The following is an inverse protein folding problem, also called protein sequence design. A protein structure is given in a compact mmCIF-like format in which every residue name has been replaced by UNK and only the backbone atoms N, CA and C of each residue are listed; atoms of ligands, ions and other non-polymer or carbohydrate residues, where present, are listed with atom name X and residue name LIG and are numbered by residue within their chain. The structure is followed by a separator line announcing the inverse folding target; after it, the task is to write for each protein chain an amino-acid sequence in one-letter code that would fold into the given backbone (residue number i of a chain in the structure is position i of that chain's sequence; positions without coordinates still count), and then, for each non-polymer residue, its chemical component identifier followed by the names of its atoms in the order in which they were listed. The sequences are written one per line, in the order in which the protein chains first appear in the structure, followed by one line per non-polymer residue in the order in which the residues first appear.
data_IF_139967550835
#
_entry.id   IF_139967550835
#
_cell.length_a   1.000
_cell.length_b   1.000
_cell.length_c   1.000
_cell.angle_alpha   90.00
_cell.angle_beta   90.00
_cell.angle_gamma   90.00
#
_symmetry.space_group_name_H-M   'P 1'
#
loop_
_entity.id
_entity.type
_entity.pdbx_description
1 polymer ?
#
# COMPACT_ATOMS: atom_id res chain seq x y z
N UNK A 1 15.25 2.65 -14.13
CA UNK A 1 13.92 3.18 -13.48
C UNK A 1 14.57 4.17 -12.21
N UNK A 2 14.23 4.90 -11.49
CA UNK A 2 14.45 5.72 -10.67
C UNK A 2 14.15 4.95 -9.08
N UNK A 3 15.81 4.76 -8.54
CA UNK A 3 15.60 3.81 -7.69
C UNK A 3 15.89 4.63 -6.38
N UNK A 4 15.61 6.01 -6.29
CA UNK A 4 15.47 6.53 -4.86
C UNK A 4 14.09 6.58 -4.67
N UNK A 5 13.24 6.43 -4.90
CA UNK A 5 11.95 6.23 -4.97
C UNK A 5 11.19 4.99 -4.92
N UNK A 6 12.12 3.92 -4.45
CA UNK A 6 11.84 2.85 -4.34
C UNK A 6 11.53 2.16 -3.06
N UNK A 7 10.76 1.38 -2.51
CA UNK A 7 10.82 1.25 -1.58
C UNK A 7 10.41 -0.54 -1.13
N UNK A 8 10.71 -1.20 -0.15
CA UNK A 8 10.11 -2.39 0.20
C UNK A 8 9.20 -2.62 0.66
N UNK A 9 8.17 -3.46 0.09
CA UNK A 9 6.98 -3.75 1.06
C UNK A 9 7.34 -5.22 2.04
N UNK A 10 7.44 -4.87 3.70
CA UNK A 10 7.84 -5.71 4.52
C UNK A 10 6.65 -7.10 4.66
N UNK A 11 5.40 -7.18 3.59
CA UNK A 11 4.74 -7.83 3.48
C UNK A 11 5.28 -9.51 3.75
N UNK A 12 6.29 -9.97 2.86
CA UNK A 12 6.72 -11.09 2.93
C UNK A 12 7.78 -11.68 4.08
N UNK A 13 7.41 -10.59 5.01
CA UNK A 13 8.96 -10.44 6.45
C UNK A 13 7.58 -10.71 7.69
N UNK A 14 6.21 -10.70 7.61
CA UNK A 14 5.28 -10.05 8.46
C UNK A 14 5.28 -11.14 9.32
N UNK A 15 6.23 -12.46 9.84
CA UNK A 15 6.17 -13.37 10.74
C UNK A 15 7.28 -13.14 11.89
N UNK A 16 8.09 -12.06 11.38
CA UNK A 16 9.48 -11.79 11.34
C UNK A 16 9.70 -10.17 12.86
N UNK A 17 9.98 -10.22 13.42
CA UNK A 17 10.22 -8.74 14.39
C UNK A 17 11.01 -7.79 13.12
N UNK A 18 10.80 -6.36 13.95
CA UNK A 18 11.34 -5.26 13.27
C UNK A 18 12.76 -5.39 13.23
N UNK A 19 13.70 -5.55 13.95
CA UNK A 19 15.29 -5.85 13.66
C UNK A 19 15.38 -6.47 12.59
N UNK A 20 14.63 -7.78 12.49
CA UNK A 20 15.28 -8.66 11.35
C UNK A 20 14.50 -7.87 9.73
N UNK A 21 13.71 -8.15 9.89
CA UNK A 21 12.27 -7.03 9.13
C UNK A 21 14.06 -5.89 8.09
N UNK A 22 13.99 -5.06 9.27
CA UNK A 22 14.97 -3.79 8.88
C UNK A 22 16.01 -4.53 8.16
N UNK A 23 16.86 -5.40 8.62
CA UNK A 23 18.32 -6.16 8.83
C UNK A 23 18.10 -6.49 7.31
N UNK A 24 17.18 -7.31 7.52
CA UNK A 24 17.36 -7.27 5.22
C UNK A 24 16.86 -6.85 4.24
N UNK A 25 15.80 -5.87 4.57
CA UNK A 25 15.92 -4.70 3.44
C UNK A 25 17.03 -4.11 3.51
N UNK A 26 17.43 -3.68 4.82
CA UNK A 26 19.05 -2.77 4.28
C UNK A 26 19.97 -3.34 3.50
N UNK A 27 20.11 -4.68 4.11
CA UNK A 27 21.11 -5.78 2.94
C UNK A 27 20.85 -5.66 1.84
N UNK A 28 19.38 -5.50 1.42
CA UNK A 28 18.84 -5.91 0.19
C UNK A 28 19.07 -4.37 -0.68
N UNK A 29 19.49 -3.35 0.15
CA UNK A 29 19.72 -2.07 -0.70
C UNK A 29 18.65 -0.94 -0.95
N UNK A 30 17.51 -1.33 0.22
CA UNK A 30 16.82 -0.60 0.17
C UNK A 30 16.66 0.77 1.32
N UNK A 31 16.65 2.06 0.96
CA UNK A 31 16.98 3.14 2.05
C UNK A 31 15.34 2.98 2.63
N UNK A 32 14.39 2.77 1.82
CA UNK A 32 13.23 2.77 2.38
C UNK A 32 11.86 1.42 2.67
N UNK A 33 11.12 2.10 3.39
CA UNK A 33 10.19 0.47 3.71
C UNK A 33 8.59 1.29 3.92
N UNK A 34 7.85 0.52 2.90
CA UNK A 34 6.64 0.11 3.15
C UNK A 34 6.15 -0.69 3.82
N UNK A 35 6.14 -0.27 5.88
CA UNK A 35 5.76 -0.97 6.69
C UNK A 35 4.75 -2.22 6.65
N UNK A 36 3.95 -2.90 6.50
CA UNK A 36 2.93 -3.61 6.74
C UNK A 36 2.37 -3.30 8.36
N UNK A 37 1.22 -2.96 8.23
CA UNK A 37 0.49 -2.90 9.34
C UNK A 37 -0.32 -3.36 10.20
N UNK A 38 0.45 -4.72 10.95
CA UNK A 38 0.49 -5.47 11.73
C UNK A 38 1.18 -6.08 12.67
N UNK A 39 0.79 -6.75 13.88
CA UNK A 39 1.88 -7.29 14.45
C UNK A 39 2.82 -8.23 14.02
N UNK A 40 4.07 -8.54 14.22
CA UNK A 40 4.89 -7.97 14.92
C UNK A 40 5.59 -6.41 14.53
N UNK A 41 4.98 -5.77 13.23
CA UNK A 41 5.65 -4.71 12.66
C UNK A 41 5.15 -3.37 12.97
N UNK A 42 3.93 -3.26 13.37
CA UNK A 42 3.06 -1.61 13.51
C UNK A 42 1.66 -2.52 14.05
N UNK A 43 1.30 -1.76 15.26
CA UNK A 43 0.16 -1.49 15.64
C UNK A 43 -0.26 -0.24 16.07
N UNK A 44 -1.24 0.80 16.36
CA UNK A 44 -1.58 2.12 17.13
C UNK A 44 -2.61 1.53 17.87
N UNK A 45 -3.23 0.41 17.96
CA UNK A 45 -4.16 -0.47 19.15
C UNK A 45 -3.79 -1.20 19.74
N UNK A 46 -2.91 -2.26 19.39
CA UNK A 46 -1.90 -3.27 20.21
C UNK A 46 -1.25 -2.37 21.78
N UNK A 47 -1.36 -2.56 22.59
CA UNK A 47 -0.62 -2.77 24.13
C UNK A 47 0.37 -2.69 24.38
N UNK A 48 1.04 -3.83 23.60
CA UNK A 48 2.57 -4.63 23.70
C UNK A 48 3.24 -3.91 22.36
N UNK A 49 2.77 -3.30 21.28
CA UNK A 49 3.71 -2.61 20.20
C UNK A 49 4.04 -1.26 21.07
N UNK A 50 5.55 -1.06 20.67
CA UNK A 50 7.00 -0.68 20.83
C UNK A 50 7.34 0.46 19.79
N UNK A 51 6.21 1.58 19.94
CA UNK A 51 7.02 2.92 18.78
C UNK A 51 8.43 3.45 19.26
N UNK A 52 8.95 2.55 20.16
CA UNK A 52 10.38 2.96 20.51
C UNK A 52 11.25 2.06 19.58
N UNK A 53 10.86 0.97 19.76
CA UNK A 53 11.60 0.05 19.03
C UNK A 53 11.92 0.17 17.29
N UNK A 54 10.41 0.95 16.70
CA UNK A 54 10.40 1.45 15.15
C UNK A 54 11.68 2.65 15.07
N UNK A 55 11.51 2.93 15.82
CA UNK A 55 12.35 4.25 15.87
C UNK A 55 14.20 3.49 15.94
N UNK A 56 14.12 3.06 16.75
CA UNK A 56 15.80 2.27 16.72
C UNK A 56 15.98 1.53 15.87
N UNK A 57 14.81 0.72 15.49
CA UNK A 57 15.52 0.46 14.09
C UNK A 57 15.81 1.16 12.80
N UNK A 58 14.96 2.07 12.63
CA UNK A 58 14.85 3.18 11.97
C UNK A 58 16.50 3.37 11.90
N UNK A 59 16.94 4.31 12.88
CA UNK A 59 17.92 5.14 13.31
C UNK A 59 19.15 3.92 12.69
N UNK A 60 19.42 2.67 13.21
CA UNK A 60 20.03 1.25 13.26
C UNK A 60 20.52 1.23 11.79
N UNK A 61 19.60 1.02 11.20
CA UNK A 61 19.67 0.47 9.84
C UNK A 61 19.62 1.93 8.42
N UNK A 62 19.04 3.13 9.31
CA UNK A 62 18.77 4.21 7.92
C UNK A 62 17.97 3.71 7.24
N UNK A 63 16.84 3.04 6.99
CA UNK A 63 15.98 2.39 6.25
C UNK A 63 14.66 3.55 6.85
N UNK A 64 13.88 4.31 5.84
CA UNK A 64 13.22 5.53 5.95
C UNK A 64 12.18 4.81 6.12
N UNK A 65 10.75 4.96 6.69
CA UNK A 65 9.46 4.86 6.73
C UNK A 65 8.56 5.72 5.48
N UNK A 66 7.99 4.66 4.41
CA UNK A 66 7.66 5.24 3.52
C UNK A 66 6.10 5.59 3.23
N UNK A 67 5.82 4.30 3.63
CA UNK A 67 4.38 3.94 3.62
C UNK A 67 3.92 3.16 5.11
N UNK A 68 2.71 3.62 5.75
CA UNK A 68 2.25 1.78 6.52
C UNK A 68 1.06 1.38 5.75
N UNK A 69 1.15 0.46 5.68
CA UNK A 69 0.22 -1.04 4.88
C UNK A 69 -0.78 -1.15 6.13
N UNK A 70 -1.86 -0.32 6.31
CA UNK A 70 -2.35 -0.29 7.52
C UNK A 70 -3.98 -1.45 7.19
N UNK A 71 -4.37 -1.66 7.88
CA UNK A 71 -5.67 -1.82 7.70
C UNK A 71 -6.94 -1.33 8.25
N UNK A 72 -6.44 0.20 8.56
CA UNK A 72 -7.72 1.18 8.98
C UNK A 72 -8.71 0.79 7.96
N UNK A 73 -9.97 1.66 8.14
CA UNK A 73 -11.05 1.74 7.60
C UNK A 73 -11.65 0.53 7.64
N UNK A 74 -11.43 -0.55 7.89
CA UNK A 74 -12.50 -1.63 8.12
C UNK A 74 -13.25 -1.63 8.98
N UNK A 75 -13.48 -0.49 10.35
CA UNK A 75 -14.03 -1.05 11.50
C UNK A 75 -15.31 0.31 10.74
N UNK A 76 -15.41 1.06 9.70
CA UNK A 76 -16.17 1.76 9.77
C UNK A 76 -17.35 1.13 9.01
N UNK A 77 -17.12 0.14 8.97
CA UNK A 77 -18.64 -1.06 8.41
C UNK A 77 -19.40 -1.50 9.91
N UNK A 78 -18.88 -1.23 10.94
CA UNK A 78 -19.20 -1.78 12.10
C UNK A 78 -20.66 -1.37 12.42
N UNK A 79 -21.56 -1.82 13.13
CA UNK A 79 -22.90 -1.88 13.73
C UNK A 79 -23.01 -1.22 14.70
N UNK A 80 -21.99 -0.99 15.31
CA UNK A 80 -21.92 0.22 16.39
C UNK A 80 -21.52 1.48 16.01
N UNK A 81 -22.27 2.47 16.69
CA UNK A 81 -21.34 3.87 16.92
C UNK A 81 -20.31 4.04 17.57
N UNK A 82 -19.96 3.17 18.66
CA UNK A 82 -19.00 3.22 19.23
C UNK A 82 -17.69 2.23 18.67
N UNK A 83 -17.89 0.95 17.52
CA UNK A 83 -16.70 0.85 16.77
C UNK A 83 -16.37 1.53 15.81
N UNK A 84 -17.41 2.42 14.88
CA UNK A 84 -17.07 3.14 14.19
C UNK A 84 -16.15 4.46 15.13
N UNK A 85 -16.15 4.84 16.27
CA UNK A 85 -15.62 5.95 16.73
C UNK A 85 -14.39 5.29 16.68
N UNK A 86 -13.70 4.31 17.47
CA UNK A 86 -12.58 3.66 17.55
C UNK A 86 -11.92 3.21 16.26
N UNK A 87 -12.49 2.56 15.25
CA UNK A 87 -12.30 2.98 13.71
C UNK A 87 -11.44 4.32 13.55
N UNK A 88 -12.37 5.66 13.28
CA UNK A 88 -11.87 6.39 13.46
C UNK A 88 -10.03 7.55 14.29
N UNK A 89 -10.62 6.52 15.59
CA UNK A 89 -10.14 6.93 16.37
C UNK A 89 -7.98 6.33 16.06
N UNK A 90 -8.35 5.07 15.47
CA UNK A 90 -7.22 4.01 15.04
C UNK A 90 -6.66 4.41 13.90
N UNK A 91 -7.22 5.33 13.32
CA UNK A 91 -7.16 5.64 11.68
C UNK A 91 -6.18 7.06 11.74
N UNK A 92 -6.70 8.25 12.68
CA UNK A 92 -6.44 9.32 13.15
C UNK A 92 -4.95 9.33 13.75
N UNK A 93 -4.68 7.84 14.32
CA UNK A 93 -3.53 7.63 15.42
C UNK A 93 -2.14 7.02 14.50
N UNK A 94 -3.14 6.33 13.50
CA UNK A 94 -2.30 5.46 12.38
C UNK A 94 -1.66 6.85 11.25
N UNK A 95 -2.59 8.05 11.35
CA UNK A 95 -1.89 8.76 10.48
C UNK A 95 -0.49 10.26 11.08
N UNK A 96 -0.70 10.15 12.61
CA UNK A 96 0.30 10.77 13.54
C UNK A 96 1.06 10.40 13.69
N UNK A 97 1.35 8.99 13.42
CA UNK A 97 2.33 7.93 13.74
C UNK A 97 3.50 8.20 12.22
N UNK A 98 3.07 8.07 11.03
CA UNK A 98 2.85 8.08 9.75
C UNK A 98 3.64 9.46 9.73
N UNK A 99 2.99 10.57 9.98
CA UNK A 99 3.63 11.98 10.02
C UNK A 99 5.21 12.06 10.94
N UNK A 100 5.26 11.29 12.10
CA UNK A 100 6.40 11.50 12.88
C UNK A 100 7.16 10.68 12.48
N UNK A 101 6.73 9.56 11.78
CA UNK A 101 8.13 8.74 11.14
C UNK A 101 8.56 8.97 9.81
N UNK A 102 7.97 10.43 9.09
CA UNK A 102 7.95 10.90 7.70
C UNK A 102 7.38 10.16 6.53
N UNK A 103 6.69 9.02 6.73
CA UNK A 103 6.06 8.28 5.84
C UNK A 103 4.76 9.47 4.99
N UNK A 104 4.63 9.42 3.78
CA UNK A 104 4.19 9.80 2.72
C UNK A 104 2.24 9.63 2.75
N UNK A 105 2.34 8.19 2.86
CA UNK A 105 1.27 7.83 3.14
C UNK A 105 0.59 6.64 3.81
N UNK A 106 -0.36 6.25 4.24
CA UNK A 106 -0.90 5.32 4.42
C UNK A 106 -1.72 4.19 3.20
N UNK A 107 -1.57 3.09 3.70
CA UNK A 107 -3.25 1.95 2.90
C UNK A 107 -4.39 1.96 3.80
N UNK A 108 -4.89 1.84 3.35
CA UNK A 108 -6.66 1.92 4.09
C UNK A 108 -7.48 0.64 3.43
N UNK A 109 -7.95 0.27 4.12
CA UNK A 109 -9.40 -0.39 3.51
C UNK A 109 -11.18 -0.25 3.44
N UNK A 110 -11.68 0.18 2.35
CA UNK A 110 -13.21 0.68 2.19
C UNK A 110 -14.12 0.42 2.92
N UNK A 111 -13.95 0.05 4.21
CA UNK A 111 -15.23 -0.98 5.30
C UNK A 111 -14.96 -2.19 4.95
N UNK A 112 -15.91 -2.73 4.87
CA UNK A 112 -16.16 -4.31 4.39
C UNK A 112 -16.06 -5.23 3.17
N UNK A 113 -15.81 -3.78 2.11
CA UNK A 113 -15.35 -3.92 0.87
C UNK A 113 -16.84 -4.16 -0.13
N UNK A 114 -18.02 -3.83 0.19
CA UNK A 114 -19.06 -3.98 -0.51
C UNK A 114 -19.57 -2.05 -0.86
N UNK A 115 -20.36 -2.64 -2.17
CA UNK A 115 -20.69 -1.36 -2.81
C UNK A 115 -22.05 -1.05 -1.84
N UNK A 116 -22.67 -2.10 -1.21
CA UNK A 116 -23.82 -1.65 -0.82
C UNK A 116 -23.27 -0.73 0.91
N UNK A 117 -21.91 -1.20 1.17
CA UNK A 117 -21.55 -0.33 2.42
C UNK A 117 -21.01 1.29 1.72
N UNK A 118 -20.55 1.42 0.84
CA UNK A 118 -20.15 2.44 0.75
C UNK A 118 -20.56 3.83 0.64
N UNK A 119 -21.99 4.11 1.01
CA UNK A 119 -22.69 5.40 1.69
C UNK A 119 -22.82 5.46 2.67
N UNK A 120 -22.38 4.23 3.52
CA UNK A 120 -22.03 4.44 5.03
C UNK A 120 -20.92 4.76 5.44
N UNK A 121 -19.71 3.78 4.80
CA UNK A 121 -18.33 4.64 5.34
C UNK A 121 -17.66 5.94 4.65
N UNK A 122 -18.53 6.13 3.08
CA UNK A 122 -17.91 7.88 2.85
C UNK A 122 -17.73 9.49 4.09
N UNK A 123 -18.92 9.22 5.43
CA UNK A 123 -18.47 9.94 5.98
C UNK A 123 -17.60 10.18 6.82
N UNK A 124 -17.22 8.72 7.35
CA UNK A 124 -16.04 8.62 8.28
C UNK A 124 -14.92 8.80 7.60
N UNK A 125 -14.37 8.32 5.68
CA UNK A 125 -13.40 9.00 4.96
C UNK A 125 -13.23 10.55 4.93
N UNK A 126 -14.21 11.01 5.01
CA UNK A 126 -14.53 12.44 4.40
C UNK A 126 -13.70 13.25 6.00
N UNK A 127 -14.24 13.05 7.28
CA UNK A 127 -13.71 13.17 8.25
C UNK A 127 -12.05 13.01 8.32
N UNK A 128 -12.15 11.55 8.24
CA UNK A 128 -10.34 11.24 8.02
C UNK A 128 -9.45 11.66 6.96
N UNK A 129 -9.93 12.27 5.84
CA UNK A 129 -9.05 12.95 5.13
C UNK A 129 -9.18 14.67 5.41
N UNK A 130 -9.98 15.32 5.93
CA UNK A 130 -9.93 16.40 6.15
C UNK A 130 -8.79 16.66 7.52
N UNK A 131 -8.45 15.18 8.19
CA UNK A 131 -7.26 14.69 9.28
C UNK A 131 -5.82 14.67 8.62
N UNK A 132 -6.38 13.67 7.46
CA UNK A 132 -4.85 13.40 6.32
C UNK A 132 -4.62 14.83 6.33
N UNK A 133 -5.22 15.42 5.74
CA UNK A 133 -4.75 17.37 5.07
C UNK A 133 -3.90 17.41 6.07
N UNK A 134 -4.57 17.35 7.28
CA UNK A 134 -3.79 18.48 8.30
C UNK A 134 -2.55 18.15 8.97
N UNK A 135 -2.41 16.94 8.50
CA UNK A 135 -0.76 15.95 9.14
C UNK A 135 -0.40 16.04 8.00
N UNK A 136 -0.63 16.19 6.37
CA UNK A 136 0.13 16.01 5.25
C UNK A 136 0.19 14.39 4.80
N UNK A 137 -0.08 13.25 5.04
CA UNK A 137 -0.73 11.67 5.07
C UNK A 137 -1.32 11.74 4.37
N UNK A 138 -1.12 11.08 3.03
CA UNK A 138 -2.34 10.46 2.24
C UNK A 138 -3.01 8.99 2.88
N UNK A 139 -4.04 8.71 2.07
CA UNK A 139 -4.52 7.74 2.50
C UNK A 139 -4.97 7.11 0.90
N UNK A 140 -4.32 5.31 1.07
CA UNK A 140 -4.80 4.80 -0.09
C UNK A 140 -5.35 3.71 -0.16
N UNK A 141 -6.68 3.74 -1.08
CA UNK A 141 -7.28 2.40 -1.01
C UNK A 141 -6.46 1.38 -2.28
N UNK A 142 -5.89 0.45 -1.27
CA UNK A 142 -5.34 -0.62 -2.50
C UNK A 142 -6.42 -1.71 -3.21
N UNK A 143 -5.82 -1.55 -4.53
CA UNK A 143 -6.33 -2.16 -5.73
C UNK A 143 -6.32 -3.83 -4.89
N UNK A 144 -7.23 -4.88 -5.02
CA UNK A 144 -7.81 -6.37 -4.42
C UNK A 144 -8.77 -6.66 -4.76
N UNK A 145 -9.12 -8.06 -4.57
CA UNK A 145 -10.40 -8.78 -5.04
C UNK A 145 -11.34 -7.93 -4.04
N UNK A 146 -12.36 -7.73 -4.87
CA UNK A 146 -13.67 -7.09 -4.09
C UNK A 146 -14.29 -5.95 -4.59
N UNK A 147 -15.74 -5.72 -4.22
CA UNK A 147 -16.33 -5.21 -5.12
C UNK A 147 -16.01 -3.88 -5.76
N UNK A 148 -15.32 -2.83 -4.46
CA UNK A 148 -14.92 -1.93 -4.66
C UNK A 148 -13.59 -1.83 -5.05
N UNK A 149 -12.73 -2.31 -4.44
CA UNK A 149 -11.14 -2.19 -4.42
C UNK A 149 -10.90 -3.34 -5.75
N UNK A 150 -11.25 -4.43 -6.18
CA UNK A 150 -10.99 -4.96 -7.55
C UNK A 150 -11.74 -4.30 -8.44
N UNK A 151 -12.47 -3.26 -8.32
CA UNK A 151 -13.38 -2.49 -9.64
C UNK A 151 -12.89 -0.75 -9.32
N UNK A 152 -12.42 -1.10 -10.92
CA UNK A 152 -11.74 0.28 -11.23
C UNK A 152 -12.84 1.58 -11.07
N UNK A 153 -13.85 1.45 -11.64
CA UNK A 153 -15.40 2.43 -11.06
C UNK A 153 -15.26 2.96 -9.45
N UNK A 154 -15.30 1.53 -9.08
CA UNK A 154 -15.87 1.89 -7.85
C UNK A 154 -15.24 2.70 -7.32
N UNK A 155 -13.55 2.38 -6.79
CA UNK A 155 -11.88 2.92 -6.57
C UNK A 155 -12.18 4.33 -6.77
N UNK A 156 -12.73 4.43 -8.27
CA UNK A 156 -13.11 6.26 -8.75
C UNK A 156 -14.19 6.92 -7.75
N UNK A 157 -15.74 6.40 -7.88
CA UNK A 157 -16.54 6.60 -7.06
C UNK A 157 -16.40 7.31 -5.98
N UNK A 158 -15.91 5.90 -4.86
CA UNK A 158 -15.77 6.45 -3.71
C UNK A 158 -14.51 7.64 -3.20
N UNK A 159 -13.52 7.46 -4.18
CA UNK A 159 -12.37 8.89 -4.35
C UNK A 159 -13.07 10.33 -4.59
N UNK A 160 -14.04 9.57 -5.60
CA UNK A 160 -14.80 11.31 -5.66
C UNK A 160 -16.13 11.95 -4.91
N UNK A 161 -16.55 10.86 -4.17
CA UNK A 161 -17.35 11.02 -2.99
C UNK A 161 -16.84 11.50 -1.89
N UNK A 162 -15.29 11.01 -1.26
CA UNK A 162 -14.76 11.40 -0.54
C UNK A 162 -14.88 13.31 -0.86
N UNK A 163 -13.87 13.41 -1.76
CA UNK A 163 -13.64 14.81 -2.77
C UNK A 163 -12.49 15.14 -1.74
N UNK A 164 -11.12 14.14 -1.74
CA UNK A 164 -10.01 15.53 -0.81
C UNK A 164 -9.12 14.94 -1.54
N UNK A 165 -8.05 15.60 -2.17
CA UNK A 165 -6.44 15.13 -2.89
C UNK A 165 -5.61 14.20 -1.66
N UNK A 166 -6.69 13.89 -0.44
CA UNK A 166 -5.70 13.09 0.60
C UNK A 166 -5.91 11.68 0.27
N UNK A 167 -6.81 11.70 -0.25
CA UNK A 167 -7.67 10.42 -0.40
C UNK A 167 -7.49 9.65 -1.97
N UNK A 168 -7.43 8.54 -2.05
CA UNK A 168 -7.29 7.87 -3.41
C UNK A 168 -7.52 6.48 -3.16
N UNK A 169 -6.31 6.25 -4.05
CA UNK A 169 -6.08 4.89 -4.65
C UNK A 169 -4.92 4.52 -4.33
N UNK A 170 -4.08 3.45 -3.63
CA UNK A 170 -3.14 2.60 -3.64
C UNK A 170 -3.10 1.52 -5.07
N UNK A 171 -2.26 2.11 -6.35
CA UNK A 171 -2.54 1.61 -7.46
C UNK A 171 -1.39 0.20 -7.60
N UNK A 172 -2.31 -1.06 -7.59
CA UNK A 172 -1.42 -2.07 -7.88
C UNK A 172 -1.98 -2.94 -8.65
N UNK A 173 -1.13 -3.06 -9.78
CA UNK A 173 -1.67 -3.22 -11.60
C UNK A 173 -1.73 -5.22 -11.15
N UNK A 174 -1.21 -5.57 -10.72
CA UNK A 174 -0.91 -7.08 -10.62
C UNK A 174 -2.35 -7.66 -9.62
N UNK A 175 -2.85 -7.15 -8.40
CA UNK A 175 -4.10 -7.58 -7.78
C UNK A 175 -5.35 -6.91 -8.84
N UNK A 176 -4.87 -5.73 -10.37
CA UNK A 176 -6.47 -5.61 -10.62
C UNK A 176 -6.32 -6.90 -11.67
N UNK A 177 -5.16 -7.12 -12.66
CA UNK A 177 -5.29 -8.04 -13.03
C UNK A 177 -5.32 -9.53 -13.04
N UNK A 178 -5.72 -9.87 -11.41
CA UNK A 178 -6.14 -10.92 -10.83
C UNK A 178 -7.43 -11.37 -10.51
N UNK A 179 -8.31 -9.70 -10.15
CA UNK A 179 -8.96 -9.53 -10.67
C UNK A 179 -10.22 -9.56 -11.42
N UNK A 180 -9.64 -9.65 -12.96
CA UNK A 180 -10.63 -9.50 -13.98
C UNK A 180 -10.31 -8.34 -14.63
N UNK A 181 -9.62 -7.14 -14.02
CA UNK A 181 -9.68 -5.55 -14.16
C UNK A 181 -8.38 -5.53 -14.68
N UNK A 182 -8.41 -4.79 -16.59
CA UNK A 182 -7.19 -4.64 -17.02
C UNK A 182 -6.35 -3.41 -16.34
N UNK A 183 -5.55 -3.54 -15.75
CA UNK A 183 -4.44 -2.33 -15.55
C UNK A 183 -4.17 -1.24 -15.95
N UNK A 184 -4.00 -0.87 -17.05
CA UNK A 184 -3.74 0.18 -18.11
C UNK A 184 -5.39 0.84 -18.38
N UNK A 185 -6.12 0.15 -18.34
CA UNK A 185 -7.90 1.05 -18.51
C UNK A 185 -8.29 1.58 -17.11
N UNK A 186 -7.87 0.73 -15.98
CA UNK A 186 -8.09 0.70 -14.25
C UNK A 186 -7.04 2.14 -14.41
N UNK A 187 -5.92 2.17 -14.67
CA UNK A 187 -4.96 3.59 -14.55
C UNK A 187 -5.72 4.70 -15.33
N UNK A 188 -6.56 4.44 -16.41
CA UNK A 188 -7.12 5.45 -17.16
C UNK A 188 -8.40 6.04 -16.61
N UNK A 189 -8.90 5.45 -15.96
CA UNK A 189 -10.14 5.65 -15.11
C UNK A 189 -9.65 6.21 -13.73
N UNK A 190 -8.93 6.04 -13.16
CA UNK A 190 -8.48 6.74 -11.34
C UNK A 190 -7.50 7.25 -11.75
N UNK A 191 -6.40 7.47 -12.54
CA UNK A 191 -4.66 8.00 -12.55
C UNK A 191 -5.10 9.33 -11.66
N UNK A 192 -6.17 10.16 -11.55
CA UNK A 192 -6.26 11.66 -11.22
C UNK A 192 -5.96 11.40 -9.20
N UNK A 193 -6.77 10.21 -9.19
CA UNK A 193 -6.82 9.67 -7.59
C UNK A 193 -5.76 8.96 -7.29
N UNK A 194 -4.41 8.63 -7.93
CA UNK A 194 -3.19 7.73 -7.08
C UNK A 194 -2.58 8.47 -6.29
N UNK A 195 -2.77 7.85 -5.20
CA UNK A 195 -1.70 8.13 -4.00
C UNK A 195 -0.89 7.39 -3.85
N UNK A 196 -0.66 6.30 -3.75
CA UNK A 196 0.84 5.04 -3.60
C UNK A 196 0.80 4.15 -5.04
N UNK A 197 1.64 3.44 -5.00
CA UNK A 197 2.01 2.25 -6.27
C UNK A 197 3.11 1.21 -5.43
N UNK A 198 2.08 -0.03 -5.73
CA UNK A 198 2.48 -1.13 -5.58
C UNK A 198 3.25 -1.60 -6.87
N UNK A 199 4.31 -2.45 -7.08
CA UNK A 199 4.81 -3.28 -7.41
C UNK A 199 4.70 -4.30 -7.82
N UNK A 200 4.16 -5.72 -7.99
CA UNK A 200 4.41 -6.77 -8.19
C UNK A 200 3.76 -7.87 -9.23
N UNK A 201 4.40 -8.66 -10.01
CA UNK A 201 4.33 -9.30 -11.46
C UNK A 201 3.71 -10.37 -11.26
N UNK A 202 3.18 -10.89 -12.55
CA UNK A 202 2.41 -12.14 -12.88
C UNK A 202 2.21 -11.96 -13.91
N UNK A 203 1.63 -13.13 -14.16
CA UNK A 203 1.47 -13.58 -15.94
C UNK A 203 -0.13 -15.17 -15.82
N UNK A 204 -0.87 -14.93 -16.65
CA UNK A 204 -1.54 -16.27 -16.96
C UNK A 204 -0.73 -17.56 -17.28
N UNK A 205 -1.53 -18.42 -16.25
CA UNK A 205 -0.45 -19.70 -16.69
C UNK A 205 -1.43 -20.48 -17.42
N UNK A 206 -1.27 -21.73 -17.77
CA UNK A 206 -1.75 -22.43 -19.08
C UNK A 206 -2.61 -22.83 -19.28
N UNK A 207 -3.64 -22.63 -18.06
CA UNK A 207 -4.75 -22.68 -17.56
C UNK A 207 -5.63 -21.58 -17.71
N UNK A 208 -4.77 -20.60 -18.02
CA UNK A 208 -5.77 -18.96 -17.41
C UNK A 208 -5.68 -18.05 -16.50
N UNK A 209 -5.19 -18.94 -15.40
CA UNK A 209 -5.26 -18.40 -14.31
C UNK A 209 -3.96 -17.53 -13.95
N UNK A 210 -4.26 -16.47 -13.26
CA UNK A 210 -3.26 -15.81 -13.26
C UNK A 210 -2.31 -15.87 -11.60
N UNK A 211 -1.20 -15.80 -11.93
CA UNK A 211 0.14 -16.61 -11.09
C UNK A 211 1.35 -15.66 -10.92
N UNK A 212 1.50 -14.65 -9.68
CA UNK A 212 2.41 -14.32 -9.33
C UNK A 212 4.11 -15.24 -9.97
N UNK A 213 5.13 -13.90 -10.22
CA UNK A 213 6.49 -14.84 -11.17
C UNK A 213 7.24 -13.19 -10.26
N UNK A 214 8.08 -13.58 -10.37
CA UNK A 214 9.59 -12.73 -10.60
C UNK A 214 9.07 -11.71 -11.42
N UNK A 215 9.35 -10.30 -10.83
CA UNK A 215 9.90 -8.70 -11.49
C UNK A 215 10.27 -8.91 -12.85
N UNK A 216 9.38 -8.58 -13.61
CA UNK A 216 10.08 -9.09 -14.93
C UNK A 216 9.96 -10.13 -15.60
N UNK A 217 9.03 -11.29 -15.25
CA UNK A 217 8.71 -12.53 -15.69
C UNK A 217 7.38 -12.49 -16.25
N UNK A 218 6.67 -11.03 -15.97
CA UNK A 218 5.14 -11.47 -15.77
C UNK A 218 4.45 -10.73 -17.26
N UNK A 219 3.25 -10.28 -16.74
CA UNK A 219 2.77 -9.60 -18.05
C UNK A 219 2.60 -7.77 -18.06
N UNK A 220 2.64 -7.75 -17.03
CA UNK A 220 2.70 -5.92 -16.27
C UNK A 220 3.79 -4.91 -17.15
N UNK A 221 3.66 -3.82 -17.86
CA UNK A 221 4.39 -3.54 -18.38
C UNK A 221 4.88 -2.19 -17.17
N UNK A 222 5.74 -2.54 -16.04
CA UNK A 222 6.38 -1.70 -15.95
C UNK A 222 6.86 -0.27 -15.89
N UNK A 223 7.52 -0.32 -17.42
CA UNK A 223 7.96 0.63 -17.97
C UNK A 223 7.17 1.50 -18.38
N UNK A 224 5.36 1.25 -18.55
CA UNK A 224 4.46 2.18 -19.02
C UNK A 224 3.71 2.41 -17.75
N UNK A 225 3.54 1.68 -16.73
CA UNK A 225 3.12 2.06 -15.81
C UNK A 225 3.88 3.26 -15.23
N UNK A 226 5.48 3.11 -14.98
CA UNK A 226 6.20 4.37 -14.45
C UNK A 226 5.77 5.51 -15.15
N UNK A 227 6.09 5.41 -16.67
CA UNK A 227 6.16 6.39 -17.31
C UNK A 227 4.51 7.09 -17.54
N UNK A 228 3.61 6.69 -17.43
CA UNK A 228 2.33 6.91 -16.82
C UNK A 228 1.74 7.70 -15.71
N UNK A 229 2.48 6.97 -14.39
CA UNK A 229 2.09 7.34 -13.27
C UNK A 229 3.14 8.92 -12.95
N UNK A 230 4.62 8.89 -13.26
CA UNK A 230 5.25 10.25 -13.47
C UNK A 230 4.61 10.98 -14.15
N UNK A 231 3.84 11.15 -15.62
CA UNK A 231 3.06 11.95 -16.12
C UNK A 231 1.60 12.27 -15.32
N UNK A 232 1.41 12.03 -14.75
CA UNK A 232 0.52 12.27 -13.71
C UNK A 232 0.52 13.26 -12.76
N UNK A 233 2.04 13.46 -12.50
CA UNK A 233 2.39 14.15 -11.58
C UNK A 233 2.64 13.57 -9.87
N UNK A 234 2.42 12.29 -10.26
CA UNK A 234 2.99 11.85 -9.12
C UNK A 234 4.47 11.56 -8.68
N UNK A 235 4.49 12.51 -6.99
CA UNK A 235 6.00 12.43 -6.30
C UNK A 235 6.47 11.60 -5.09
N UNK A 236 5.66 10.24 -4.98
CA UNK A 236 5.90 9.71 -4.07
C UNK A 236 6.28 7.97 -4.24
N UNK A 237 6.62 7.00 -3.60
CA UNK A 237 7.62 6.09 -3.61
C UNK A 237 6.61 5.23 -4.91
N UNK A 238 7.30 3.79 -4.63
CA UNK A 238 6.85 2.80 -5.17
C UNK A 238 7.45 1.71 -4.90
N UNK A 239 6.62 0.72 -4.09
CA UNK A 239 6.95 -0.01 -3.13
C UNK A 239 6.87 -1.52 -3.93
N UNK A 240 7.87 -2.46 -3.64
CA UNK A 240 8.17 -3.28 -4.66
C UNK A 240 7.90 -4.92 -3.41
N UNK A 241 6.43 -5.08 -3.76
CA UNK A 241 6.03 -5.96 -2.63
C UNK A 241 5.98 -7.65 -3.34
N UNK A 242 7.18 -8.12 -2.97
CA UNK A 242 7.82 -9.50 -3.22
C UNK A 242 7.17 -10.34 -2.07
N UNK A 243 6.29 -11.14 -3.04
CA UNK A 243 5.01 -12.00 -2.55
C UNK A 243 5.42 -13.46 -3.44
N UNK A 244 6.61 -13.39 -3.39
CA UNK A 244 6.87 -14.89 -4.27
C UNK A 244 7.71 -15.35 -3.72
N UNK A 245 8.08 -15.63 -2.46
CA UNK A 245 8.85 -16.57 -1.09
C UNK A 245 8.90 -17.61 -1.41
N UNK A 246 7.94 -18.46 -2.40
CA UNK A 246 7.54 -19.95 -3.20
C UNK A 246 9.09 -20.15 -4.43
N UNK A 247 9.33 -19.02 -4.49
CA UNK A 247 10.15 -19.11 -6.29
C UNK A 247 11.51 -18.71 -5.20
N UNK A 248 11.84 -18.03 -4.66
CA UNK A 248 12.93 -17.48 -4.48
C UNK A 248 12.61 -16.92 -3.21
N UNK A 249 14.10 -17.30 -2.17
CA UNK A 249 14.26 -16.60 -0.67
C UNK A 249 14.00 -15.02 -0.64
N UNK A 250 13.47 -14.25 0.05
CA UNK A 250 12.97 -12.88 0.45
C UNK A 250 14.76 -12.06 0.11
N UNK A 251 15.63 -12.43 0.72
CA UNK A 251 16.88 -12.04 1.41
C UNK A 251 17.38 -11.54 0.14
N UNK A 252 17.38 -13.08 -1.14
CA UNK A 252 18.00 -12.39 -2.27
C UNK A 252 16.56 -11.80 -3.66
N UNK A 253 15.47 -12.36 -3.34
CA UNK A 253 14.66 -11.74 -4.35
C UNK A 253 14.91 -10.42 -4.22
N UNK A 254 14.56 -9.77 -2.78
CA UNK A 254 14.83 -8.11 -3.07
C UNK A 254 15.76 -7.62 -3.40
N UNK A 255 17.01 -8.45 -3.44
CA UNK A 255 18.41 -7.60 -4.20
C UNK A 255 17.85 -7.68 -5.76
N UNK A 256 16.83 -9.14 -6.33
CA UNK A 256 17.09 -9.07 -7.62
C UNK A 256 15.87 -8.28 -8.18
N UNK A 257 14.72 -8.02 -7.29
CA UNK A 257 13.98 -7.08 -7.86
C UNK A 257 14.32 -5.26 -8.08
N UNK A 258 15.28 -5.25 -6.71
CA UNK A 258 15.62 -4.01 -6.72
C UNK A 258 16.54 -3.01 -8.49
N UNK A 259 17.35 -4.55 -8.65
CA UNK A 259 17.94 -4.48 -9.83
C UNK A 259 17.21 -4.45 -11.30
N UNK A 260 15.75 -5.17 -10.99
CA UNK A 260 15.64 -5.73 -12.19
C UNK A 260 15.01 -4.55 -12.50
N UNK A 261 13.78 -3.43 -11.21
CA UNK A 261 13.78 -2.14 -11.40
C UNK A 261 14.67 -1.23 -11.85
N UNK A 262 15.75 -1.30 -11.25
CA UNK A 262 16.53 -0.23 -11.62
C UNK A 262 17.44 -0.70 -13.54
N UNK A 263 17.33 -1.43 -14.10
CA UNK A 263 17.39 -1.73 -15.21
C UNK A 263 15.97 -1.86 -16.06
N UNK A 264 14.80 -1.46 -15.97
CA UNK A 264 13.67 -1.38 -16.63
C UNK A 264 13.91 0.08 -17.12
#
# INVERSE_FOLDING_TARGET
MDVSRVTACSFPLKEKDLDYTFQVISASGFEKIDLVGRMPHFSVTDPEYDLDELRRVIDKYGVALANIGSYCGRGFSDGSKSGRQAALDEMKQTLDVAKEFGAKSIRIFPGDGTRASMGEVVPYFKESAEYAEKVGVYMGIENHGGEISGNPEACKEISEKVGSRYFGILYEPCNLMAAGAEYKSAFETFKDHIVHVHVKDGRANAEGKWERCMLGDGEIDYQWVWQQVEASGYDRDYALEFEVGNIEPVETGYKKWLNTWANM
#
